data_IF_629582605629
#
_entry.id   IF_629582605629
#
_cell.length_a   1.000
_cell.length_b   1.000
_cell.length_c   1.000
_cell.angle_alpha   90.00
_cell.angle_beta   90.00
_cell.angle_gamma   90.00
#
_symmetry.space_group_name_H-M   'P 1'
#
loop_
_entity.id
_entity.type
_entity.pdbx_description
1 polymer ?
#
# COMPACT_ATOMS: atom_id res chain seq x y z
N UNK A 1 -23.80 -7.37 17.34
CA UNK A 1 -21.75 -6.75 17.06
C UNK A 1 -22.15 -6.19 15.80
N UNK A 2 -21.27 -4.94 15.99
CA UNK A 2 -21.60 -3.73 14.57
C UNK A 2 -20.22 -4.88 13.81
N UNK A 3 -20.43 -5.18 12.53
CA UNK A 3 -19.02 -5.85 11.82
C UNK A 3 -17.98 -4.30 11.82
N UNK A 4 -18.86 -3.39 11.90
CA UNK A 4 -17.78 -2.15 11.13
C UNK A 4 -16.86 -1.42 11.51
N UNK A 5 -15.90 -1.69 12.63
CA UNK A 5 -15.20 -1.03 12.45
C UNK A 5 -13.37 -1.73 13.14
N UNK A 6 -13.30 -3.13 12.63
CA UNK A 6 -12.10 -3.61 12.73
C UNK A 6 -11.27 -2.88 11.70
N UNK A 7 -10.28 -2.37 11.58
CA UNK A 7 -9.17 -1.56 10.94
C UNK A 7 -8.09 -2.31 11.56
N UNK A 8 -7.92 -3.18 10.68
CA UNK A 8 -6.67 -4.13 10.66
C UNK A 8 -5.54 -3.64 9.50
N UNK A 9 -4.35 -4.34 10.09
CA UNK A 9 -3.07 -4.02 9.65
C UNK A 9 -2.36 -5.27 8.91
N UNK A 10 -1.62 -5.30 7.84
CA UNK A 10 -1.14 -6.34 7.14
C UNK A 10 0.36 -5.93 6.56
N UNK A 11 1.48 -6.46 6.81
CA UNK A 11 2.56 -6.35 6.69
C UNK A 11 3.15 -7.00 5.87
N UNK A 12 3.72 -6.69 4.22
CA UNK A 12 4.19 -7.53 3.51
C UNK A 12 5.64 -7.24 2.99
N UNK A 13 6.70 -7.65 3.51
CA UNK A 13 7.98 -8.05 2.95
C UNK A 13 7.54 -8.04 0.84
N UNK A 14 7.11 -6.98 0.52
CA UNK A 14 7.67 -6.75 -0.76
C UNK A 14 8.34 -6.62 -1.66
N UNK A 15 9.01 -7.81 -1.98
CA UNK A 15 10.17 -7.99 -2.83
C UNK A 15 10.17 -7.01 -3.51
N UNK A 16 10.57 -6.27 -4.36
CA UNK A 16 11.05 -5.21 -5.27
C UNK A 16 10.67 -5.76 -6.77
N UNK A 17 9.33 -5.00 -7.53
CA UNK A 17 9.05 -5.06 -8.67
C UNK A 17 8.29 -6.39 -8.82
N UNK A 18 8.01 -6.75 -7.45
CA UNK A 18 7.05 -7.94 -7.80
C UNK A 18 5.25 -7.75 -7.42
N UNK A 19 4.13 -8.21 -8.23
CA UNK A 19 2.99 -8.21 -7.50
C UNK A 19 2.71 -8.76 -6.06
N UNK A 20 2.03 -8.14 -4.96
CA UNK A 20 2.38 -8.99 -3.79
C UNK A 20 0.60 -8.53 -3.41
N UNK A 21 -0.01 -9.81 -3.39
CA UNK A 21 -1.61 -9.66 -2.22
C UNK A 21 -1.06 -9.46 -0.89
N UNK A 22 -2.24 -8.26 -0.76
CA UNK A 22 -1.88 -7.74 0.97
C UNK A 22 -3.06 -8.42 1.45
N UNK A 23 -3.93 -8.05 0.75
CA UNK A 23 -5.56 -8.94 1.21
C UNK A 23 -6.13 -9.64 0.53
N UNK A 24 -6.70 -10.48 0.68
CA UNK A 24 -7.32 -11.52 -0.49
C UNK A 24 -8.50 -11.85 -0.34
N UNK A 25 -9.21 -10.53 0.77
CA UNK A 25 -10.65 -10.34 0.60
C UNK A 25 -11.78 -8.84 0.55
N UNK A 26 -12.16 -8.62 0.29
CA UNK A 26 -13.29 -7.17 -0.12
C UNK A 26 -12.99 -6.35 1.24
N UNK A 27 -12.45 -5.27 0.44
CA UNK A 27 -12.32 -4.14 1.85
C UNK A 27 -12.09 -3.12 1.71
N UNK A 28 -11.76 -1.96 2.69
CA UNK A 28 -11.69 -0.66 2.28
C UNK A 28 -10.55 -0.37 2.90
N UNK A 29 -9.19 0.21 1.90
CA UNK A 29 -7.68 0.31 1.97
C UNK A 29 -8.16 1.68 2.30
N UNK A 30 -7.38 1.98 3.76
CA UNK A 30 -7.54 3.19 4.78
C UNK A 30 -5.77 4.45 4.85
N UNK A 31 -4.78 3.83 4.43
CA UNK A 31 -3.50 3.92 4.20
C UNK A 31 -2.45 2.93 3.89
N UNK A 32 -1.43 3.10 3.14
CA UNK A 32 -0.13 2.32 3.20
C UNK A 32 0.90 3.18 3.87
N UNK A 33 1.76 2.11 4.61
CA UNK A 33 2.95 2.86 4.77
C UNK A 33 3.88 2.09 4.31
N UNK A 34 4.95 2.78 4.14
CA UNK A 34 6.43 1.77 3.56
C UNK A 34 7.88 2.16 4.34
N UNK A 35 8.59 1.33 3.57
CA UNK A 35 10.09 1.94 3.64
C UNK A 35 10.51 1.53 2.46
N UNK A 36 11.43 2.02 2.48
CA UNK A 36 12.49 2.55 1.12
C UNK A 36 14.58 2.08 1.42
N UNK A 37 14.91 1.17 0.64
CA UNK A 37 16.11 0.86 0.97
C UNK A 37 17.61 1.62 0.41
N UNK A 38 16.49 3.11 -0.23
CA UNK A 38 17.60 3.38 -1.17
C UNK A 38 17.06 5.04 -0.72
N UNK A 39 18.22 5.88 -0.67
CA UNK A 39 17.42 7.51 -1.27
C UNK A 39 17.13 7.45 -2.78
N UNK A 40 16.23 8.16 -3.12
CA UNK A 40 15.65 8.19 -4.34
C UNK A 40 15.16 9.07 -4.71
N UNK A 41 15.79 10.49 -5.81
CA UNK A 41 15.22 11.50 -6.06
C UNK A 41 14.00 11.50 -6.86
N UNK A 42 13.56 10.46 -7.41
CA UNK A 42 12.58 10.04 -8.59
C UNK A 42 11.10 9.47 -7.75
N UNK A 43 10.27 9.96 -7.97
CA UNK A 43 8.96 10.15 -7.61
C UNK A 43 9.03 7.92 -7.53
N UNK A 44 8.84 7.30 -6.26
CA UNK A 44 8.39 6.22 -5.85
C UNK A 44 7.25 5.89 -6.60
N UNK A 45 6.57 4.82 -7.13
CA UNK A 45 5.25 4.12 -7.48
C UNK A 45 4.85 3.43 -6.86
N UNK A 46 3.33 2.97 -6.12
CA UNK A 46 2.56 1.87 -6.03
C UNK A 46 1.64 1.76 -6.69
N UNK A 47 1.46 0.78 -7.80
CA UNK A 47 0.48 0.63 -8.36
C UNK A 47 -0.72 -0.62 -7.43
N UNK A 48 -1.94 0.32 -7.44
CA UNK A 48 -2.53 -0.22 -6.75
C UNK A 48 -3.34 -0.84 -7.60
N UNK A 49 -4.29 -2.22 -7.36
CA UNK A 49 -4.73 -3.28 -7.84
C UNK A 49 -6.20 -4.30 -7.29
N UNK A 50 -7.35 -3.73 -8.09
CA UNK A 50 -8.26 -4.59 -7.34
C UNK A 50 -8.35 -6.37 -7.78
N UNK A 51 -7.99 -7.27 -7.10
CA UNK A 51 -7.40 -8.06 -7.85
C UNK A 51 -6.24 -7.74 -8.83
N UNK A 52 -6.42 -8.26 -10.23
CA UNK A 52 -5.98 -8.01 -11.40
C UNK A 52 -6.44 -6.63 -12.44
N UNK A 53 -7.09 -5.96 -11.43
CA UNK A 53 -7.37 -5.07 -12.20
C UNK A 53 -6.83 -3.44 -11.61
N UNK A 54 -6.12 -2.82 -12.60
CA UNK A 54 -5.43 -1.63 -11.89
C UNK A 54 -6.08 -0.68 -11.48
N UNK A 55 -6.18 -0.10 -10.60
CA UNK A 55 -7.18 1.19 -10.15
C UNK A 55 -6.17 2.42 -10.19
N UNK A 56 -5.26 2.46 -10.10
CA UNK A 56 -4.36 3.30 -10.50
C UNK A 56 -3.03 3.57 -9.81
N UNK A 57 -2.48 4.90 -9.18
CA UNK A 57 -0.52 4.46 -9.03
C UNK A 57 -1.04 5.26 -7.93
N UNK A 58 -0.56 5.30 -6.72
CA UNK A 58 0.34 6.37 -6.10
C UNK A 58 1.64 6.97 -6.39
N UNK A 59 1.78 8.27 -6.07
CA UNK A 59 3.43 8.71 -6.40
C UNK A 59 3.55 9.48 -5.44
N UNK A 60 4.80 9.07 -5.17
CA UNK A 60 4.69 9.13 -3.48
C UNK A 60 6.27 10.30 -3.80
N UNK A 61 6.27 11.59 -3.45
CA UNK A 61 7.16 12.62 -3.56
C UNK A 61 8.86 11.77 -3.63
N UNK A 62 9.71 11.77 -4.45
CA UNK A 62 10.95 11.60 -4.26
C UNK A 62 11.90 11.71 -3.30
N UNK A 63 11.71 12.09 -1.77
CA UNK A 63 12.42 12.09 -0.66
C UNK A 63 12.12 11.01 0.27
N UNK A 64 12.24 9.78 -0.57
CA UNK A 64 12.09 9.18 0.50
C UNK A 64 13.37 9.01 1.25
N UNK A 65 13.91 9.69 2.50
CA UNK A 65 14.93 8.92 3.32
C UNK A 65 15.65 7.63 3.45
N UNK A 66 16.79 7.72 3.69
CA UNK A 66 17.42 6.12 4.05
C UNK A 66 16.84 6.11 5.35
N UNK A 67 16.55 4.91 5.22
CA UNK A 67 16.48 3.47 6.50
C UNK A 67 15.97 3.89 7.44
N UNK A 68 15.22 5.28 7.64
CA UNK A 68 14.48 5.31 9.24
C UNK A 68 12.82 5.57 9.22
N UNK A 69 12.04 6.34 8.59
CA UNK A 69 11.22 6.78 8.83
C UNK A 69 10.19 6.01 7.63
N UNK A 70 9.30 5.15 8.13
CA UNK A 70 7.84 4.87 7.63
C UNK A 70 7.32 5.97 6.94
N UNK A 71 7.17 6.12 5.57
CA UNK A 71 6.20 7.13 4.75
C UNK A 71 4.43 6.37 4.85
N UNK A 72 4.34 7.14 5.59
CA UNK A 72 2.07 6.84 5.84
C UNK A 72 1.49 7.72 4.59
N UNK A 73 0.58 6.77 3.65
CA UNK A 73 -0.26 7.82 2.82
C UNK A 73 -1.56 7.33 2.99
N UNK A 74 -2.03 8.41 3.81
CA UNK A 74 -3.65 7.65 4.01
C UNK A 74 -4.00 8.57 2.68
N UNK A 75 -5.44 7.52 2.76
CA UNK A 75 -6.97 8.22 1.70
C UNK A 75 -7.74 9.26 2.18
N UNK A 76 -7.57 10.01 1.47
CA UNK A 76 -8.80 10.94 2.23
C UNK A 76 -9.91 10.35 2.40
N UNK A 77 -10.99 10.35 3.04
CA UNK A 77 -12.45 10.32 3.13
C UNK A 77 -12.86 8.77 3.95
N UNK A 78 -13.68 8.35 3.38
CA UNK A 78 -13.58 6.52 3.69
C UNK A 78 -12.73 5.53 3.36
N UNK A 79 -11.75 6.07 2.49
CA UNK A 79 -10.64 4.94 1.97
C UNK A 79 -10.83 4.47 0.26
N UNK A 80 -9.92 3.71 0.09
CA UNK A 80 -10.78 2.79 -1.61
C UNK A 80 -11.04 1.87 -1.30
N UNK A 81 -12.20 1.75 -2.24
CA UNK A 81 -12.82 0.13 -1.82
C UNK A 81 -12.30 -0.68 -2.55
N UNK A 82 -11.62 -1.85 -2.36
CA UNK A 82 -11.33 -3.18 -3.14
C UNK A 82 -12.61 -4.21 -2.90
N UNK A 83 -12.92 -4.63 -4.20
CA UNK A 83 -14.25 -6.02 -4.14
C UNK A 83 -13.62 -7.28 -3.97
N UNK A 84 -12.59 -7.05 -4.05
CA UNK A 84 -12.02 -8.80 -4.43
C UNK A 84 -10.70 -8.41 -3.58
N UNK A 85 -9.60 -8.04 -3.79
CA UNK A 85 -8.65 -7.98 -3.14
C UNK A 85 -7.62 -7.01 -3.24
N UNK A 86 -6.85 -6.19 -2.07
CA UNK A 86 -5.60 -5.30 -1.85
C UNK A 86 -4.27 -6.19 -2.72
N UNK A 87 -4.46 -5.55 -4.32
CA UNK A 87 -2.87 -5.86 -4.72
C UNK A 87 -2.67 -5.00 -5.29
N UNK A 88 -0.79 -5.22 -5.07
CA UNK A 88 0.19 -4.05 -4.89
C UNK A 88 1.54 -4.46 -5.91
N UNK A 89 1.90 -3.70 -6.83
CA UNK A 89 2.78 -4.13 -7.55
C UNK A 89 3.94 -2.59 -7.32
N UNK A 90 4.50 -2.78 -6.11
CA UNK A 90 5.98 -1.48 -5.70
C UNK A 90 6.91 -1.37 -6.78
N UNK A 91 7.52 -0.40 -6.86
CA UNK A 91 9.05 -0.38 -7.28
C UNK A 91 10.04 -0.74 -6.43
N UNK A 92 10.70 -0.96 -7.13
CA UNK A 92 12.00 -1.74 -6.80
C UNK A 92 12.77 -1.16 -5.79
N UNK A 93 12.48 0.11 -4.97
CA UNK A 93 13.29 0.84 -4.00
C UNK A 93 12.18 0.40 -3.00
N UNK A 94 11.12 -0.10 -3.25
CA UNK A 94 10.77 -0.75 -1.34
C UNK A 94 11.01 -2.07 -0.84
N UNK A 95 10.96 -2.05 0.29
CA UNK A 95 11.04 -3.20 1.04
C UNK A 95 10.07 -3.62 2.09
N UNK A 96 9.38 -2.63 2.64
CA UNK A 96 8.31 -3.37 3.67
C UNK A 96 7.04 -2.25 3.11
N UNK A 97 5.78 -3.12 3.05
CA UNK A 97 5.02 -2.52 3.07
C UNK A 97 3.29 -3.17 3.31
N UNK A 98 2.99 -1.90 4.84
CA UNK A 98 1.89 -2.61 5.79
C UNK A 98 0.52 -1.14 4.80
N UNK A 99 -0.12 -1.97 4.58
CA UNK A 99 -1.80 -1.32 4.32
C UNK A 99 -2.52 -1.72 6.02
N UNK A 100 -3.32 -0.19 5.45
CA UNK A 100 -4.66 -0.65 6.82
C UNK A 100 -5.81 -0.27 6.14
N UNK A 101 -6.71 -1.84 6.63
CA UNK A 101 -7.86 -1.66 5.90
C UNK A 101 -8.70 -1.91 7.07
N UNK A 102 -10.02 -1.64 6.45
CA UNK A 102 -11.29 -2.32 7.11
C UNK A 102 -12.34 -3.42 6.21
N UNK A 103 -13.30 -4.13 6.79
CA UNK A 103 -13.34 -5.35 6.15
C UNK A 103 -14.99 -4.23 6.08
#
# INVERSE_FOLDING_TARGET
>A
MDPTDVVSSYTATAAASSTTTLVSDPCTLKSIRYSSSTVTTSPIVINLLDGSTSLGNLLIGGYAYEDTVAISCGFPGLGIRFTDSVVINPDSAINDITCVYQF
#
